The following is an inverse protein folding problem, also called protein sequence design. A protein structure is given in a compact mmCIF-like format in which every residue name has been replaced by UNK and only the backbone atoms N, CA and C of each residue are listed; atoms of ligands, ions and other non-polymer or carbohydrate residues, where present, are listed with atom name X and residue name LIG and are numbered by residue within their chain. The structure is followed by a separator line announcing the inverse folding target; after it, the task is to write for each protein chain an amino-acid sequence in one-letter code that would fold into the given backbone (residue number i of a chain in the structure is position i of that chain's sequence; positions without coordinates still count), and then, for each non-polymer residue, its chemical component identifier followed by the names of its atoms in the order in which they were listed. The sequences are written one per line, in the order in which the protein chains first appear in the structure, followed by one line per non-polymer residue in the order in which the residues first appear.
data_IF_790267800631
#
_entry.id   IF_790267800631
#
_cell.length_a   1.000
_cell.length_b   1.000
_cell.length_c   1.000
_cell.angle_alpha   90.00
_cell.angle_beta   90.00
_cell.angle_gamma   90.00
#
_symmetry.space_group_name_H-M   'P 1'
#
loop_
_entity.id
_entity.type
_entity.pdbx_description
1 polymer ?
#
# COMPACT_ATOMS: atom_id res chain seq x y z
N UNK A 1 17.84 -17.47 -0.69
CA UNK A 1 17.44 -17.60 -0.50
C UNK A 1 16.88 -17.98 -0.20
N UNK A 2 16.93 -17.47 -0.43
CA UNK A 2 16.36 -18.49 -0.87
C UNK A 2 14.81 -18.38 -0.14
N UNK A 3 14.66 -18.83 0.63
CA UNK A 3 13.51 -18.48 1.29
C UNK A 3 13.19 -17.52 1.47
N UNK A 4 13.75 -16.72 1.30
CA UNK A 4 13.95 -15.02 2.00
C UNK A 4 12.95 -14.79 1.04
N UNK A 5 13.26 -15.00 -0.35
CA UNK A 5 12.26 -14.77 -1.51
C UNK A 5 10.87 -15.32 -1.44
N UNK A 6 10.67 -15.30 -1.00
CA UNK A 6 9.08 -15.57 -0.41
C UNK A 6 8.31 -14.27 -1.39
N UNK A 7 8.76 -13.63 -1.45
CA UNK A 7 8.79 -12.17 -2.38
C UNK A 7 8.82 -10.95 -1.71
N UNK A 8 9.34 -10.08 -2.84
CA UNK A 8 9.86 -8.83 -2.20
C UNK A 8 8.33 -7.81 -2.15
N UNK A 9 8.26 -6.62 -1.49
CA UNK A 9 7.10 -5.97 -1.57
C UNK A 9 8.02 -4.63 -0.91
N UNK A 10 7.34 -3.82 -1.79
CA UNK A 10 7.38 -3.02 -2.39
C UNK A 10 6.55 -1.92 -1.11
N UNK A 11 6.84 -0.53 -0.57
CA UNK A 11 6.04 -0.05 0.30
C UNK A 11 5.72 1.52 -0.50
N UNK A 12 5.16 2.11 -0.62
CA UNK A 12 4.50 3.10 -1.35
C UNK A 12 4.22 4.15 -0.15
N UNK A 13 4.62 5.28 -0.38
CA UNK A 13 4.27 6.26 0.55
C UNK A 13 3.19 6.87 -0.13
N UNK A 14 1.96 7.66 0.83
CA UNK A 14 0.97 7.89 0.23
C UNK A 14 0.96 9.35 1.11
N UNK A 15 1.05 10.28 0.15
CA UNK A 15 0.98 11.52 1.01
C UNK A 15 -0.12 12.21 1.50
N UNK A 16 -1.03 12.43 2.93
CA UNK A 16 -1.74 13.62 3.18
C UNK A 16 -2.20 14.64 2.29
N UNK A 17 -3.27 14.41 1.33
CA UNK A 17 -3.68 15.81 1.09
C UNK A 17 -3.00 15.83 -0.31
N UNK A 18 -2.71 14.68 -0.59
CA UNK A 18 -1.80 14.61 -1.79
C UNK A 18 -2.56 14.64 -3.13
N UNK A 19 -3.59 14.38 -2.92
CA UNK A 19 -4.90 14.55 -4.18
C UNK A 19 -4.19 13.10 -4.68
N UNK A 20 -3.84 12.13 -4.50
CA UNK A 20 -3.23 11.32 -5.05
C UNK A 20 -4.18 10.09 -5.74
N UNK A 21 -4.18 9.93 -7.16
CA UNK A 21 -5.52 9.23 -7.68
C UNK A 21 -4.91 7.79 -7.78
N UNK A 22 -6.76 7.12 -8.38
CA UNK A 22 -5.29 5.92 -8.61
C UNK A 22 -5.17 5.69 -9.91
N UNK A 23 -4.97 6.43 -10.98
CA UNK A 23 -3.62 6.58 -11.95
C UNK A 23 -2.53 6.64 -11.05
N UNK A 24 -2.43 7.67 -10.67
CA UNK A 24 -0.92 8.00 -9.92
C UNK A 24 -0.44 6.23 -9.01
N UNK A 25 -1.31 5.39 -8.71
CA UNK A 25 -0.99 4.60 -7.50
C UNK A 25 -0.93 3.06 -8.68
N UNK A 26 -1.81 3.31 -9.56
CA UNK A 26 -1.45 2.06 -10.82
C UNK A 26 0.10 2.41 -11.12
N UNK A 27 0.62 3.83 -11.70
CA UNK A 27 1.80 3.78 -12.30
C UNK A 27 3.09 3.44 -11.24
N UNK A 28 3.12 3.64 -10.14
CA UNK A 28 3.42 3.35 -8.55
C UNK A 28 3.78 1.80 -8.98
N UNK A 29 2.69 1.07 -8.87
CA UNK A 29 2.36 -0.09 -8.82
C UNK A 29 3.16 -0.76 -9.91
N UNK A 30 3.08 -0.47 -11.02
CA UNK A 30 3.63 -0.70 -12.26
C UNK A 30 5.20 -1.07 -12.56
N UNK A 31 6.10 0.13 -11.64
CA UNK A 31 7.12 0.28 -11.38
C UNK A 31 7.75 -0.56 -9.84
N UNK A 32 6.95 -1.17 -9.58
CA UNK A 32 7.53 -2.23 -8.23
C UNK A 32 6.85 -3.66 -9.17
N UNK A 33 6.28 -3.49 -10.10
CA UNK A 33 6.16 -5.29 -10.52
C UNK A 33 7.47 -5.17 -11.52
N UNK A 34 7.81 -3.73 -12.12
CA UNK A 34 8.99 -3.88 -12.85
C UNK A 34 10.43 -4.51 -11.96
N UNK A 35 10.17 -3.74 -10.85
CA UNK A 35 11.34 -4.45 -10.41
C UNK A 35 11.57 -5.83 -9.48
N UNK A 36 10.09 -6.45 -10.02
CA UNK A 36 10.61 -7.82 -9.51
C UNK A 36 9.56 -8.13 -7.67
N UNK A 37 8.88 -7.07 -7.56
CA UNK A 37 8.33 -6.93 -6.47
C UNK A 37 6.75 -8.00 -6.53
N UNK A 38 6.64 -8.58 -4.92
CA UNK A 38 5.42 -9.68 -5.83
C UNK A 38 4.38 -8.50 -4.74
N UNK A 39 4.59 -7.54 -4.05
CA UNK A 39 3.28 -7.45 -3.53
C UNK A 39 3.61 -5.33 -2.79
N UNK A 40 2.84 -5.11 -2.81
CA UNK A 40 2.54 -3.43 -2.46
C UNK A 40 2.13 -3.08 -1.04
N UNK A 41 2.45 -2.43 -0.37
CA UNK A 41 1.95 -2.13 1.02
C UNK A 41 2.30 -0.59 1.05
N UNK A 42 1.28 0.11 1.87
CA UNK A 42 1.00 1.54 1.85
C UNK A 42 0.55 1.16 3.66
N UNK A 43 0.74 2.46 4.16
CA UNK A 43 -0.16 2.95 5.33
C UNK A 43 -1.20 3.75 4.85
N UNK A 44 -2.42 3.34 5.44
CA UNK A 44 -3.87 4.41 4.69
C UNK A 44 -4.14 4.68 5.76
N UNK A 45 -4.66 6.54 5.53
CA UNK A 45 -5.61 6.45 7.23
C UNK A 45 -6.96 5.87 6.89
N UNK A 46 -6.94 5.45 8.32
CA UNK A 46 -8.48 4.95 7.93
C UNK A 46 -9.92 5.65 7.34
N UNK A 47 -9.67 6.53 7.18
CA UNK A 47 -11.04 7.36 6.60
C UNK A 47 -10.47 7.06 4.89
N UNK A 48 -9.60 6.67 4.90
CA UNK A 48 -9.33 6.47 3.26
C UNK A 48 -9.47 5.00 3.20
N UNK A 49 -9.73 3.89 3.86
CA UNK A 49 -9.31 2.66 3.88
C UNK A 49 -10.41 2.19 2.63
N UNK A 50 -11.74 2.55 2.53
CA UNK A 50 -12.30 2.29 1.21
C UNK A 50 -12.16 2.58 -0.08
N UNK A 51 -10.96 3.35 -0.07
CA UNK A 51 -10.66 3.93 -1.54
C UNK A 51 -9.59 2.70 -1.67
N UNK A 52 -8.93 2.33 -1.22
CA UNK A 52 -7.82 1.70 -1.05
C UNK A 52 -8.55 0.14 -1.74
N UNK A 53 -9.74 -0.44 -0.54
CA UNK A 53 -10.11 -1.32 -0.60
C UNK A 53 -10.92 -1.52 -2.25
N UNK A 54 -11.38 -0.84 -2.60
CA UNK A 54 -11.90 -0.53 -3.92
C UNK A 54 -10.75 -0.97 -4.78
N UNK A 55 -9.21 -0.56 -4.75
CA UNK A 55 -8.34 -0.84 -5.68
C UNK A 55 -8.01 -2.19 -5.27
N UNK A 56 -8.62 -3.16 -4.64
CA UNK A 56 -8.24 -4.20 -4.39
C UNK A 56 -7.08 -4.42 -3.06
N UNK A 57 -6.61 -3.51 -2.32
CA UNK A 57 -6.14 -3.37 -1.06
C UNK A 57 -6.68 -4.64 -0.29
N UNK A 58 -6.15 -4.92 0.83
CA UNK A 58 -6.64 -5.56 2.07
C UNK A 58 -5.56 -4.95 3.72
N UNK A 59 -6.33 -4.45 4.43
CA UNK A 59 -5.85 -4.39 5.69
C UNK A 59 -5.12 -5.32 6.41
N UNK A 60 -3.98 -5.02 6.87
CA UNK A 60 -3.29 -5.60 7.69
C UNK A 60 -2.80 -5.32 9.21
N UNK A 61 -3.19 -6.34 9.80
CA UNK A 61 -3.38 -6.00 11.61
C UNK A 61 -4.08 -4.87 12.05
N UNK A 62 -3.57 -4.27 12.92
CA UNK A 62 -4.53 -3.38 13.81
C UNK A 62 -4.04 -1.63 13.16
N UNK A 63 -5.18 -1.06 13.46
CA UNK A 63 -5.23 0.86 13.39
C UNK A 63 -4.33 1.07 14.20
N UNK A 64 -3.61 1.91 14.10
CA UNK A 64 -2.47 2.33 14.20
C UNK A 64 -2.74 4.25 14.87
N UNK A 65 -2.11 4.74 15.50
CA UNK A 65 -2.04 6.17 15.07
C UNK A 65 -0.59 6.63 14.82
N UNK A 66 -1.11 7.62 13.75
CA UNK A 66 0.07 8.58 13.43
C UNK A 66 -0.12 9.97 12.98
N UNK A 67 0.82 10.47 14.04
CA UNK A 67 0.57 11.69 13.98
C UNK A 67 -0.67 12.20 14.28
N UNK A 68 -1.67 11.47 15.25
CA UNK A 68 -2.66 11.90 15.91
C UNK A 68 -4.03 10.95 15.06
N UNK A 69 -3.84 10.82 13.82
CA UNK A 69 -4.51 10.58 12.77
C UNK A 69 -4.34 9.05 13.15
N UNK A 70 -6.00 8.02 12.92
CA UNK A 70 -5.85 6.84 12.93
C UNK A 70 -5.37 6.23 11.21
N UNK A 71 -4.27 4.79 11.23
CA UNK A 71 -4.28 4.74 10.72
C UNK A 71 -3.71 3.13 10.18
N UNK A 72 -3.71 2.51 8.87
CA UNK A 72 -3.84 0.97 8.76
C UNK A 72 -2.92 0.83 7.81
N UNK A 73 -2.14 -0.46 8.03
CA UNK A 73 -1.02 -1.02 6.84
C UNK A 73 -2.24 -1.57 5.79
N UNK A 74 -2.32 -1.12 4.72
CA UNK A 74 -2.76 -2.21 3.59
C UNK A 74 -1.86 -2.26 2.53
N UNK A 75 -2.24 -3.78 2.11
CA UNK A 75 -1.39 -4.58 0.91
C UNK A 75 -2.21 -4.99 -0.07
N UNK A 76 -1.29 -5.36 -1.29
CA UNK A 76 -2.02 -5.92 -2.54
C UNK A 76 -0.97 -6.44 -3.27
N UNK A 77 -1.40 -8.17 -3.85
CA UNK A 77 -0.36 -8.65 -4.45
C UNK A 77 -0.24 -7.93 -5.96
N UNK A 78 0.84 -8.20 -6.45
CA UNK A 78 1.28 -7.25 -7.68
C UNK A 78 0.82 -8.27 -8.78
#
# INVERSE_FOLDING_TARGET
QGGATIGRMATLRVLRGSGLGAQVLEALMAQARARGDKRVQLHAQCSAQGFYTGLGYEPVGQPYQEVGIPHITMQRAL
#
